data_IF_455980706560
#
_entry.id   IF_455980706560
#
_cell.length_a   1.000
_cell.length_b   1.000
_cell.length_c   1.000
_cell.angle_alpha   90.00
_cell.angle_beta   90.00
_cell.angle_gamma   90.00
#
_symmetry.space_group_name_H-M   'P 1'
#
loop_
_entity.id
_entity.type
_entity.pdbx_description
1 polymer ?
#
# COMPACT_ATOMS: atom_id res chain seq x y z
N UNK A 1 2.25 -24.36 -17.41
CA UNK A 1 1.27 -25.10 -16.98
C UNK A 1 1.09 -24.62 -15.56
N UNK A 2 -0.06 -23.68 -14.82
CA UNK A 2 0.25 -23.82 -13.23
C UNK A 2 0.11 -24.75 -12.50
N UNK A 3 0.79 -24.59 -11.32
CA UNK A 3 0.40 -25.02 -10.27
C UNK A 3 0.21 -24.56 -8.72
N UNK A 4 -0.94 -24.77 -7.74
CA UNK A 4 -1.36 -24.06 -7.33
C UNK A 4 -0.61 -25.12 -6.27
N UNK A 5 0.22 -24.89 -4.79
CA UNK A 5 0.25 -25.91 -3.48
C UNK A 5 -0.17 -25.00 -2.12
N UNK A 6 -1.05 -25.70 -1.10
CA UNK A 6 -1.62 -25.41 -0.62
C UNK A 6 -0.71 -25.83 1.00
N UNK A 7 -0.34 -25.03 2.02
CA UNK A 7 -0.08 -24.94 3.38
C UNK A 7 -1.29 -24.56 4.79
N UNK A 8 -1.26 -25.40 5.28
CA UNK A 8 -2.00 -24.91 6.74
C UNK A 8 -1.65 -23.65 7.10
N UNK A 9 -2.05 -22.91 8.27
CA UNK A 9 -2.04 -21.95 9.08
C UNK A 9 -0.32 -21.94 9.79
N UNK A 10 0.03 -22.89 9.92
CA UNK A 10 1.65 -23.53 10.24
C UNK A 10 2.41 -23.67 9.00
N UNK A 11 2.60 -23.33 7.95
CA UNK A 11 3.16 -23.80 6.83
C UNK A 11 3.47 -25.30 6.66
N UNK A 12 2.20 -26.30 6.77
CA UNK A 12 2.73 -28.03 6.96
C UNK A 12 2.30 -28.07 5.48
N UNK A 13 2.32 -28.81 4.50
CA UNK A 13 2.02 -29.03 2.97
C UNK A 13 0.71 -29.78 3.58
N UNK A 14 -0.31 -29.20 2.89
CA UNK A 14 -1.52 -29.48 2.24
C UNK A 14 -2.28 -30.59 1.36
N UNK A 15 -1.83 -29.89 0.42
CA UNK A 15 -2.08 -29.81 -1.06
C UNK A 15 -1.43 -29.46 -2.50
N UNK A 16 -1.86 -30.21 -3.43
CA UNK A 16 -1.04 -29.36 -4.58
C UNK A 16 -2.08 -29.80 -6.25
N UNK A 17 -2.11 -28.58 -7.13
CA UNK A 17 -3.03 -29.56 -7.96
C UNK A 17 -2.41 -28.37 -9.18
N UNK A 18 -2.93 -29.19 -10.75
CA UNK A 18 -2.62 -28.06 -11.59
C UNK A 18 -4.13 -26.92 -11.97
N UNK A 19 -3.85 -25.73 -12.36
CA UNK A 19 -4.81 -25.15 -12.40
C UNK A 19 -4.29 -24.35 -13.99
N UNK A 20 -5.76 -23.73 -14.50
CA UNK A 20 -5.79 -23.14 -15.73
C UNK A 20 -5.14 -21.56 -15.44
N UNK A 21 -4.46 -21.79 -16.31
CA UNK A 21 -4.00 -20.16 -16.18
C UNK A 21 -4.71 -18.64 -14.94
N UNK A 22 -4.04 -18.33 -13.85
CA UNK A 22 -5.46 -17.44 -12.90
C UNK A 22 -4.99 -15.92 -13.46
N UNK A 23 -5.92 -15.66 -13.32
CA UNK A 23 -5.84 -13.81 -13.33
C UNK A 23 -5.42 -13.31 -11.74
N UNK A 24 -3.93 -13.13 -11.84
CA UNK A 24 -4.01 -12.33 -9.97
C UNK A 24 -3.59 -11.74 -10.31
N UNK A 25 -4.27 -10.29 -9.26
CA UNK A 25 -3.89 -9.33 -8.91
C UNK A 25 -3.85 -9.09 -7.66
N UNK A 26 -2.13 -8.50 -7.47
CA UNK A 26 -1.46 -8.25 -6.25
C UNK A 26 -1.26 -6.40 -5.99
N UNK A 27 -2.38 -5.99 -5.26
CA UNK A 27 -2.61 -4.69 -4.88
C UNK A 27 -2.45 -4.60 -3.68
N UNK A 28 -1.31 -3.59 -3.15
CA UNK A 28 -0.67 -3.21 -2.21
C UNK A 28 -1.39 -2.25 -1.10
N UNK A 29 -2.75 -1.57 -1.69
CA UNK A 29 -3.59 -0.76 -0.90
C UNK A 29 -4.55 -1.32 -0.77
N UNK A 30 -5.31 -2.10 -1.06
CA UNK A 30 -6.38 -2.72 -0.70
C UNK A 30 -6.38 -4.58 -0.43
N UNK A 31 -5.28 -5.13 -1.12
CA UNK A 31 -5.23 -6.76 -0.77
C UNK A 31 -5.81 -7.18 -1.40
N UNK A 32 -7.17 -6.43 -2.22
CA UNK A 32 -8.29 -7.45 -2.52
C UNK A 32 -8.06 -8.76 -3.11
N UNK A 33 -9.43 -9.22 -2.76
CA UNK A 33 -9.26 -10.97 -3.40
C UNK A 33 -9.76 -10.85 -4.64
N UNK A 34 -8.72 -11.67 -5.39
CA UNK A 34 -8.59 -12.73 -6.27
C UNK A 34 -8.98 -14.27 -6.30
N UNK A 35 -9.44 -14.67 -7.50
CA UNK A 35 -10.55 -16.48 -7.32
C UNK A 35 -9.98 -17.24 -8.28
N UNK A 36 -9.34 -18.44 -7.90
CA UNK A 36 -8.95 -19.54 -8.88
C UNK A 36 -9.92 -20.74 -8.73
N UNK A 37 -10.51 -21.44 -9.99
CA UNK A 37 -10.66 -22.72 -9.54
C UNK A 37 -9.51 -23.65 -10.17
N UNK A 38 -10.09 -24.74 -9.26
CA UNK A 38 -9.11 -25.71 -9.00
C UNK A 38 -10.06 -27.36 -8.72
N UNK A 39 -9.72 -28.74 -9.61
CA UNK A 39 -10.17 -29.73 -8.98
C UNK A 39 -10.26 -29.81 -7.71
N UNK A 40 -11.01 -30.30 -7.23
CA UNK A 40 -11.18 -30.80 -5.51
C UNK A 40 -10.01 -30.80 -4.90
N UNK A 41 -9.50 -30.13 -3.71
CA UNK A 41 -8.71 -30.03 -2.90
C UNK A 41 -8.80 -29.77 -1.41
N UNK A 42 -7.80 -30.59 -0.77
CA UNK A 42 -7.99 -30.07 0.80
C UNK A 42 -7.51 -28.70 0.85
N UNK A 43 -8.36 -27.96 1.27
CA UNK A 43 -8.04 -25.86 1.63
C UNK A 43 -9.35 -25.61 2.39
N UNK A 44 -8.71 -24.91 3.37
CA UNK A 44 -9.47 -24.01 4.26
C UNK A 44 -9.11 -22.72 4.12
N UNK A 45 -9.77 -21.61 4.70
CA UNK A 45 -9.53 -20.29 4.99
C UNK A 45 -8.71 -19.97 6.37
N UNK A 46 -7.82 -19.35 5.69
CA UNK A 46 -6.41 -19.29 6.58
C UNK A 46 -5.18 -20.07 6.55
N UNK A 47 -5.42 -20.98 5.18
CA UNK A 47 -4.04 -21.84 4.18
C UNK A 47 -3.57 -20.80 3.85
N UNK A 48 -2.06 -20.95 3.32
CA UNK A 48 -1.21 -20.33 2.52
C UNK A 48 -1.35 -21.08 0.93
N UNK A 49 -1.26 -19.79 -0.03
CA UNK A 49 -1.17 -20.51 -1.26
C UNK A 49 -0.28 -20.17 -1.82
N UNK A 50 0.56 -21.43 -2.80
CA UNK A 50 1.60 -20.85 -3.75
C UNK A 50 1.58 -21.27 -4.96
N UNK A 51 1.61 -20.05 -6.01
CA UNK A 51 1.12 -20.36 -7.36
C UNK A 51 2.63 -20.10 -8.08
N UNK A 52 2.73 -21.01 -8.77
CA UNK A 52 3.99 -21.07 -9.59
C UNK A 52 4.03 -20.98 -11.50
N UNK A 53 4.74 -20.96 -12.37
CA UNK A 53 4.42 -20.92 -13.54
C UNK A 53 5.91 -21.54 -13.93
N UNK A 54 6.24 -22.67 -14.41
CA UNK A 54 7.17 -23.48 -14.82
C UNK A 54 8.64 -23.23 -14.26
N UNK A 55 8.05 -23.20 -12.45
CA UNK A 55 9.26 -23.33 -10.99
C UNK A 55 9.50 -21.67 -10.66
N UNK A 56 8.98 -20.66 -11.74
CA UNK A 56 8.67 -19.50 -11.15
C UNK A 56 7.69 -19.37 -10.38
N UNK A 57 7.82 -18.53 -9.02
CA UNK A 57 6.89 -18.11 -8.50
C UNK A 57 6.00 -16.82 -8.90
N UNK A 58 4.86 -16.76 -8.56
CA UNK A 58 3.49 -16.11 -9.42
C UNK A 58 3.37 -15.30 -8.49
N UNK A 59 2.77 -15.71 -7.17
CA UNK A 59 1.79 -15.08 -6.31
C UNK A 59 2.23 -16.44 -5.13
N UNK A 60 2.32 -15.82 -3.80
CA UNK A 60 2.15 -16.31 -2.40
C UNK A 60 0.72 -15.20 -1.65
N UNK A 61 -0.07 -16.43 -1.25
CA UNK A 61 -1.45 -15.51 -1.07
C UNK A 61 -1.51 -16.36 0.54
N UNK A 62 -2.75 -15.83 0.85
CA UNK A 62 -3.48 -16.41 2.06
C UNK A 62 -5.10 -16.77 1.31
N UNK A 63 -5.23 -17.87 1.65
CA UNK A 63 -6.83 -18.19 1.29
C UNK A 63 -7.72 -17.44 2.05
N UNK A 64 -8.99 -17.04 1.68
CA UNK A 64 -10.01 -16.24 2.40
C UNK A 64 -10.99 -16.59 2.23
N UNK A 65 -11.37 -17.27 1.41
CA UNK A 65 -12.81 -18.30 1.17
C UNK A 65 -12.62 -19.38 0.45
N UNK A 66 -13.33 -20.62 0.39
CA UNK A 66 -13.31 -21.95 -0.20
C UNK A 66 -14.50 -22.12 -0.49
N UNK A 67 -15.00 -22.36 -1.83
CA UNK A 67 -16.83 -22.48 -2.33
C UNK A 67 -16.68 -23.86 -2.99
N UNK A 68 -17.14 -24.99 -2.52
CA UNK A 68 -16.98 -25.86 -3.11
C UNK A 68 -17.88 -26.55 -4.37
N UNK A 69 -17.60 -26.78 -5.82
CA UNK A 69 -18.69 -26.66 -6.91
C UNK A 69 -18.42 -28.52 -7.20
N UNK A 70 -19.50 -28.72 -8.52
CA UNK A 70 -19.22 -30.30 -8.70
C UNK A 70 -17.99 -30.49 -9.50
N UNK A 71 -17.22 -31.30 -8.88
CA UNK A 71 -15.91 -31.84 -9.31
C UNK A 71 -14.95 -30.73 -9.58
N UNK A 72 -14.94 -29.56 -8.91
CA UNK A 72 -14.43 -28.30 -9.00
C UNK A 72 -14.09 -27.71 -7.14
N UNK A 73 -13.37 -27.07 -6.80
CA UNK A 73 -13.81 -25.93 -5.99
C UNK A 73 -12.93 -24.37 -6.38
N UNK A 74 -14.06 -23.13 -6.06
CA UNK A 74 -13.49 -22.10 -6.15
C UNK A 74 -12.72 -21.46 -4.58
N UNK A 75 -11.59 -21.20 -5.15
CA UNK A 75 -10.28 -20.91 -3.95
C UNK A 75 -10.14 -19.37 -4.30
N UNK A 76 -10.89 -18.56 -3.19
CA UNK A 76 -10.49 -17.15 -2.96
C UNK A 76 -9.21 -16.78 -2.18
N UNK A 77 -8.45 -15.99 -2.68
CA UNK A 77 -7.33 -15.56 -1.67
C UNK A 77 -6.96 -14.61 -2.08
N UNK A 78 -6.12 -13.88 -1.27
CA UNK A 78 -5.58 -12.40 -1.01
C UNK A 78 -4.46 -12.26 -1.30
N UNK A 79 -3.40 -11.49 -1.56
CA UNK A 79 -2.17 -11.45 -1.00
C UNK A 79 -1.47 -11.36 0.23
N UNK A 80 -0.55 -12.07 -0.03
CA UNK A 80 0.04 -13.09 1.53
C UNK A 80 0.27 -11.47 2.35
N UNK A 81 0.44 -10.57 2.55
CA UNK A 81 0.30 -9.06 3.12
C UNK A 81 -1.35 -9.27 4.03
N UNK A 82 -2.00 -9.50 3.50
CA UNK A 82 -3.46 -9.99 4.23
C UNK A 82 -3.51 -10.77 5.46
N UNK A 83 -2.68 -11.13 5.28
CA UNK A 83 -2.28 -12.03 6.65
C UNK A 83 -2.86 -10.79 8.44
N UNK A 84 -1.57 -9.50 7.20
CA UNK A 84 -1.75 -7.92 8.65
C UNK A 84 -3.27 -7.49 8.51
N UNK A 85 -4.18 -7.66 8.22
CA UNK A 85 -5.64 -7.02 8.30
C UNK A 85 -6.17 -7.34 9.16
N UNK A 86 -5.93 -6.48 10.39
CA UNK A 86 -6.40 -7.19 11.88
C UNK A 86 -6.09 -5.52 12.66
N UNK A 87 -6.80 -5.13 13.59
CA UNK A 87 -6.50 -4.16 14.07
C UNK A 87 -5.63 -4.78 15.71
N UNK A 88 -5.10 -3.65 15.71
CA UNK A 88 -3.54 -3.54 17.20
C UNK A 88 -3.93 -2.28 17.77
N UNK A 89 -3.23 -2.26 19.12
CA UNK A 89 -3.91 -0.92 20.36
C UNK A 89 -2.84 -0.24 19.25
N UNK A 90 -2.77 1.31 19.20
CA UNK A 90 -1.92 2.03 19.31
C UNK A 90 -0.55 2.39 19.80
N UNK A 91 0.45 2.25 19.24
CA UNK A 91 1.61 2.59 20.71
C UNK A 91 2.61 4.12 20.05
N UNK A 92 2.89 4.48 21.53
CA UNK A 92 4.37 6.01 21.14
C UNK A 92 5.31 5.25 20.31
N UNK A 93 5.21 4.83 18.78
CA UNK A 93 6.38 4.61 18.16
C UNK A 93 6.38 5.58 16.87
N UNK A 94 7.42 6.71 16.80
CA UNK A 94 7.06 7.98 15.98
C UNK A 94 7.48 7.41 14.75
N UNK A 95 8.28 6.30 14.40
CA UNK A 95 8.76 6.10 13.35
C UNK A 95 7.88 5.00 12.31
N UNK A 96 7.44 5.20 11.74
CA UNK A 96 6.37 4.08 10.73
C UNK A 96 7.03 2.94 10.25
N UNK A 97 8.10 2.30 9.62
CA UNK A 97 8.85 1.64 9.55
C UNK A 97 8.84 0.68 10.81
N UNK A 98 9.77 1.19 12.15
CA UNK A 98 9.86 0.60 13.27
C UNK A 98 8.43 0.19 13.72
N UNK A 99 7.52 1.48 13.98
CA UNK A 99 6.25 0.57 14.38
C UNK A 99 5.74 -0.80 13.82
N UNK A 100 5.63 -0.69 12.35
CA UNK A 100 5.09 -2.21 11.64
C UNK A 100 6.14 -3.19 12.17
N UNK A 101 7.74 -2.97 12.21
CA UNK A 101 8.50 -4.12 12.75
C UNK A 101 7.92 -4.35 13.97
N UNK A 102 7.38 -4.10 14.60
CA UNK A 102 7.01 -3.76 16.29
C UNK A 102 5.42 -4.28 16.57
N UNK A 103 4.60 -4.17 16.09
CA UNK A 103 3.66 -4.79 16.41
C UNK A 103 2.89 -6.20 15.01
N UNK A 104 4.26 -6.14 14.08
CA UNK A 104 4.38 -7.41 13.40
C UNK A 104 4.77 -8.80 14.37
N UNK A 105 5.68 -8.21 15.13
CA UNK A 105 6.42 -9.10 15.86
C UNK A 105 5.49 -9.44 16.87
N UNK A 106 5.15 -8.64 17.98
CA UNK A 106 4.00 -8.78 19.13
C UNK A 106 2.52 -9.50 18.52
N UNK A 107 2.17 -9.85 17.38
CA UNK A 107 0.74 -10.18 17.40
C UNK A 107 0.95 -11.69 16.73
N UNK A 108 2.09 -11.99 15.66
CA UNK A 108 2.41 -12.74 14.81
C UNK A 108 3.59 -13.51 15.16
N UNK A 109 4.75 -13.17 16.22
CA UNK A 109 5.22 -14.01 16.17
C UNK A 109 5.94 -14.61 17.85
N UNK A 110 5.94 -13.53 18.58
CA UNK A 110 5.66 -13.47 20.01
C UNK A 110 4.28 -13.05 21.02
N UNK A 111 3.55 -13.76 20.46
CA UNK A 111 2.19 -13.28 21.05
C UNK A 111 2.00 -14.15 22.49
N UNK A 112 1.68 -14.15 23.32
CA UNK A 112 1.27 -15.06 24.40
C UNK A 112 0.17 -16.01 24.43
N UNK A 113 -0.76 -15.99 23.12
CA UNK A 113 -1.60 -16.97 22.70
C UNK A 113 -1.27 -17.30 21.71
N UNK A 114 -0.16 -18.62 21.59
CA UNK A 114 -0.07 -19.46 20.84
C UNK A 114 -0.38 -20.08 19.66
N UNK A 115 -1.93 -19.80 19.58
CA UNK A 115 -2.45 -19.92 18.35
C UNK A 115 -2.56 -19.04 17.31
N UNK A 116 -2.54 -17.76 18.19
CA UNK A 116 -2.46 -16.09 17.05
C UNK A 116 -1.07 -16.21 16.61
N UNK A 117 0.31 -16.68 16.94
CA UNK A 117 1.34 -16.96 16.04
C UNK A 117 1.11 -17.36 14.63
N UNK A 118 2.46 -17.13 14.26
CA UNK A 118 2.77 -17.36 12.65
C UNK A 118 4.08 -18.44 12.71
N UNK A 119 4.29 -18.83 11.88
CA UNK A 119 6.15 -19.40 11.67
C UNK A 119 6.47 -17.91 10.28
N UNK A 120 6.51 -16.77 10.87
CA UNK A 120 6.83 -15.47 10.29
C UNK A 120 8.27 -15.31 11.19
N UNK A 121 9.11 -14.67 10.07
CA UNK A 121 10.22 -13.88 10.05
C UNK A 121 10.34 -12.94 9.72
N UNK A 122 10.87 -11.51 10.69
CA UNK A 122 10.31 -10.22 9.52
C UNK A 122 11.87 -9.53 9.95
N UNK A 123 11.92 -9.12 8.59
CA UNK A 123 13.04 -7.64 8.89
C UNK A 123 13.03 -6.51 8.15
N UNK A 124 13.38 -5.37 8.70
CA UNK A 124 13.12 -4.31 8.83
C UNK A 124 14.09 -3.50 7.58
N UNK A 125 14.51 -3.01 6.25
CA UNK A 125 15.78 -2.77 5.48
C UNK A 125 15.62 -1.03 5.51
N UNK A 126 14.30 -1.00 5.96
CA UNK A 126 14.54 1.00 5.72
C UNK A 126 15.57 1.63 7.04
N UNK A 127 16.35 2.77 6.56
CA UNK A 127 16.99 2.76 7.17
C UNK A 127 16.99 4.58 7.99
N UNK A 128 16.02 4.96 6.92
CA UNK A 128 15.90 6.32 7.59
C UNK A 128 14.65 6.01 8.29
N UNK A 129 14.32 7.29 9.01
CA UNK A 129 13.28 7.97 10.15
C UNK A 129 11.86 8.16 9.37
N UNK A 130 11.09 7.44 9.18
CA UNK A 130 9.78 8.41 8.48
C UNK A 130 8.77 8.23 9.57
N UNK A 131 8.17 9.43 10.07
CA UNK A 131 7.31 10.07 10.20
C UNK A 131 5.75 9.24 10.69
N UNK A 132 5.00 8.45 11.29
CA UNK A 132 4.40 8.36 11.63
C UNK A 132 3.26 8.90 12.63
N UNK A 133 2.29 9.66 11.64
CA UNK A 133 1.14 10.64 12.17
C UNK A 133 0.13 9.59 12.64
N UNK A 134 -0.38 9.35 14.06
CA UNK A 134 -1.34 8.19 14.23
C UNK A 134 -2.17 9.84 15.45
N UNK A 135 -3.76 10.10 14.95
CA UNK A 135 -4.76 10.92 15.55
C UNK A 135 -4.73 10.17 17.27
N UNK A 136 -4.60 11.43 17.99
CA UNK A 136 -4.40 11.11 19.50
C UNK A 136 -5.29 10.47 20.43
N UNK A 137 -6.77 10.56 19.35
CA UNK A 137 -8.12 10.09 19.51
C UNK A 137 -8.41 8.63 19.41
N UNK A 138 -7.00 7.51 18.39
CA UNK A 138 -7.46 6.11 18.05
C UNK A 138 -7.12 5.29 18.66
N UNK A 139 -7.51 4.55 19.93
CA UNK A 139 -7.08 3.51 20.74
C UNK A 139 -6.44 2.73 20.02
N UNK A 140 -6.69 2.17 18.34
CA UNK A 140 -6.49 0.62 17.72
C UNK A 140 -6.79 1.31 16.16
N UNK A 141 -5.49 0.60 15.57
CA UNK A 141 -5.03 1.18 13.82
C UNK A 141 -4.81 -0.53 13.34
N UNK A 142 -5.39 -0.31 12.24
CA UNK A 142 -5.85 -1.47 11.50
C UNK A 142 -3.94 -1.45 11.13
N UNK A 143 -3.35 -2.31 10.62
CA UNK A 143 -1.77 -2.81 10.17
C UNK A 143 -2.05 -2.68 8.76
N UNK A 144 -2.73 -3.37 8.08
CA UNK A 144 -2.64 -2.82 6.73
C UNK A 144 -3.36 -1.06 5.78
N UNK A 145 -3.78 -0.92 6.66
CA UNK A 145 -4.07 0.96 7.09
C UNK A 145 -3.00 1.70 7.19
N UNK A 146 -2.13 1.12 8.02
CA UNK A 146 -0.50 2.03 8.50
C UNK A 146 0.08 1.42 7.22
N UNK A 147 0.33 0.54 6.92
CA UNK A 147 0.71 -0.25 5.46
C UNK A 147 0.87 0.25 4.42
N UNK A 148 -0.35 0.86 4.04
CA UNK A 148 -1.20 1.52 2.64
C UNK A 148 -0.57 3.20 2.94
N UNK A 149 -0.85 3.89 3.96
CA UNK A 149 -0.43 5.13 4.72
C UNK A 149 1.31 5.11 4.20
N UNK A 150 2.36 4.14 4.81
CA UNK A 150 3.77 4.17 4.73
C UNK A 150 3.76 4.01 2.87
N UNK A 151 2.76 3.41 2.31
CA UNK A 151 3.44 3.31 0.90
C UNK A 151 3.17 4.86 0.23
N UNK A 152 1.98 4.93 -0.03
CA UNK A 152 1.36 5.99 -0.49
C UNK A 152 1.78 7.82 0.13
N UNK A 153 2.60 7.57 1.16
CA UNK A 153 3.15 9.07 1.82
C UNK A 153 4.66 8.97 1.63
N UNK A 154 5.50 7.35 2.20
CA UNK A 154 6.53 7.75 2.03
C UNK A 154 7.88 6.50 0.85
N UNK A 155 6.53 6.23 0.20
CA UNK A 155 6.87 4.91 -0.62
C UNK A 155 7.53 3.61 -0.12
N UNK A 156 7.19 3.44 1.30
CA UNK A 156 7.67 2.02 2.29
C UNK A 156 6.67 1.44 1.76
N UNK A 157 7.00 -0.24 1.55
CA UNK A 157 6.17 -1.15 1.28
C UNK A 157 6.32 -2.40 2.71
N UNK A 158 5.36 -3.12 3.16
CA UNK A 158 5.48 -4.33 3.23
C UNK A 158 5.53 -5.54 2.71
N UNK A 159 6.05 -6.35 1.84
CA UNK A 159 6.33 -7.61 1.12
C UNK A 159 6.50 -8.79 2.25
N UNK A 160 5.70 -9.93 1.33
CA UNK A 160 5.69 -11.25 2.12
C UNK A 160 5.45 -11.94 1.34
N UNK A 161 6.44 -13.14 1.51
CA UNK A 161 6.88 -14.43 0.53
C UNK A 161 6.72 -15.46 1.33
N UNK A 162 6.61 -16.83 0.84
CA UNK A 162 6.58 -18.20 1.24
C UNK A 162 8.16 -18.98 1.27
N UNK A 163 8.85 -18.94 2.18
CA UNK A 163 10.01 -19.99 2.06
C UNK A 163 9.92 -21.04 3.03
N UNK A 164 9.88 -21.90 1.74
CA UNK A 164 10.06 -23.31 2.10
C UNK A 164 11.42 -24.09 1.97
N UNK A 165 12.48 -23.41 2.11
CA UNK A 165 13.69 -24.18 2.78
C UNK A 165 13.58 -23.66 4.39
N UNK A 166 13.13 -22.49 5.03
CA UNK A 166 13.20 -22.90 6.54
C UNK A 166 11.52 -22.92 7.07
N UNK A 167 10.65 -22.92 6.25
CA UNK A 167 8.98 -23.73 6.19
C UNK A 167 8.54 -22.36 7.26
N UNK A 168 8.31 -21.12 6.51
CA UNK A 168 8.41 -19.95 7.30
C UNK A 168 7.81 -18.66 5.99
N UNK A 169 7.16 -17.80 6.47
CA UNK A 169 6.47 -16.41 6.19
C UNK A 169 8.06 -15.58 6.36
N UNK A 170 8.37 -14.89 5.09
CA UNK A 170 9.34 -13.92 5.11
C UNK A 170 8.66 -12.81 4.92
N UNK A 171 8.94 -11.73 6.01
CA UNK A 171 8.11 -10.05 5.98
C UNK A 171 9.52 -9.35 5.83
N UNK A 172 9.19 -8.42 5.31
CA UNK A 172 10.18 -7.38 4.63
C UNK A 172 9.51 -6.27 4.41
N UNK A 173 9.62 -4.94 5.49
CA UNK A 173 9.61 -3.70 5.47
C UNK A 173 10.73 -3.14 4.44
N UNK A 174 10.08 -2.80 3.31
CA UNK A 174 11.31 -1.85 2.18
C UNK A 174 11.09 -0.86 1.81
N UNK A 175 12.35 0.41 1.78
CA UNK A 175 12.05 1.70 1.36
C UNK A 175 11.74 1.60 -0.20
N UNK A 176 11.69 2.64 -0.57
CA UNK A 176 11.26 3.81 -1.62
C UNK A 176 12.41 2.82 -2.53
N UNK A 177 12.02 2.30 -3.68
CA UNK A 177 12.85 2.17 -4.76
C UNK A 177 13.51 3.48 -5.53
N UNK A 178 14.25 3.44 -6.56
CA UNK A 178 14.56 4.82 -7.46
C UNK A 178 13.78 4.99 -8.16
N UNK A 179 13.72 6.47 -8.17
CA UNK A 179 12.55 6.82 -9.17
C UNK A 179 12.53 6.23 -10.78
N UNK A 180 11.67 6.32 -11.49
CA UNK A 180 12.15 5.75 -12.15
C UNK A 180 10.88 6.58 -13.61
N UNK A 181 11.37 6.60 -14.72
CA UNK A 181 10.11 6.86 -15.87
C UNK A 181 9.69 5.79 -16.41
N UNK A 182 8.45 6.02 -16.79
CA UNK A 182 7.52 5.18 -17.85
C UNK A 182 7.09 5.92 -19.19
N UNK A 183 7.76 5.61 -20.32
CA UNK A 183 6.50 6.02 -21.77
C UNK A 183 5.33 5.54 -21.98
N UNK A 184 4.65 5.80 -21.71
CA UNK A 184 2.96 4.95 -21.91
C UNK A 184 2.72 5.17 -23.17
N UNK A 185 3.37 5.90 -24.54
CA UNK A 185 2.99 6.03 -25.48
C UNK A 185 4.17 5.48 -26.67
N UNK A 186 5.07 4.59 -25.73
CA UNK A 186 5.78 3.27 -26.50
C UNK A 186 5.04 2.58 -27.24
N UNK A 187 5.63 1.17 -27.66
CA UNK A 187 4.97 0.60 -28.80
C UNK A 187 5.04 -0.91 -28.45
N UNK A 188 5.64 -0.81 -27.03
CA UNK A 188 5.85 -1.95 -26.07
C UNK A 188 4.56 -2.09 -25.16
N UNK A 189 3.78 -0.66 -24.97
CA UNK A 189 3.14 -0.69 -24.14
C UNK A 189 1.30 -1.36 -24.50
N UNK A 190 0.86 -2.18 -24.26
CA UNK A 190 -0.14 -2.92 -25.14
C UNK A 190 -1.18 -2.58 -25.11
N UNK A 191 -1.56 -1.94 -23.46
CA UNK A 191 -3.13 -1.22 -23.11
C UNK A 191 -2.86 0.13 -21.92
N UNK A 192 -3.87 1.29 -22.07
CA UNK A 192 -3.08 2.18 -21.02
C UNK A 192 -4.90 2.59 -20.48
N UNK A 193 -4.83 2.41 -19.18
CA UNK A 193 -5.79 3.76 -18.39
C UNK A 193 -5.08 4.72 -17.68
N UNK A 194 -5.93 5.92 -18.52
CA UNK A 194 -5.39 7.31 -16.71
C UNK A 194 -6.72 7.22 -16.45
N UNK A 195 -6.67 7.02 -15.37
CA UNK A 195 -8.50 7.66 -14.80
C UNK A 195 -7.97 8.63 -13.76
N UNK A 196 -8.01 9.66 -13.95
CA UNK A 196 -7.85 11.34 -13.05
C UNK A 196 -8.81 10.87 -11.85
N UNK A 197 -8.29 11.00 -10.67
CA UNK A 197 -9.35 11.26 -9.49
C UNK A 197 -9.89 12.43 -9.36
N UNK A 198 -11.37 12.15 -9.27
CA UNK A 198 -12.62 13.04 -9.01
C UNK A 198 -12.41 13.86 -7.73
N UNK A 199 -11.07 14.34 -7.07
CA UNK A 199 -10.66 15.44 -6.12
C UNK A 199 -10.78 17.05 -6.88
N UNK A 200 -11.69 17.18 -6.94
CA UNK A 200 -12.28 18.51 -7.10
C UNK A 200 -12.45 18.85 -6.10
N UNK A 201 -11.95 19.43 -5.24
CA UNK A 201 -11.79 19.67 -3.79
C UNK A 201 -10.72 19.56 -2.38
N UNK A 202 -9.85 18.26 -3.19
CA UNK A 202 -8.92 18.30 -2.69
C UNK A 202 -8.20 19.36 -2.02
N UNK A 203 -7.21 19.48 -0.90
CA UNK A 203 -7.00 20.65 -0.20
C UNK A 203 -5.38 20.57 -1.42
N UNK A 204 -4.80 21.68 -2.13
CA UNK A 204 -3.30 21.27 -2.46
C UNK A 204 -2.99 22.70 -2.04
N UNK A 205 -3.46 22.87 -0.87
CA UNK A 205 -2.34 23.77 0.42
C UNK A 205 -3.05 23.79 1.43
N UNK A 206 -1.78 23.71 2.39
CA UNK A 206 -2.42 23.60 4.20
C UNK A 206 -2.01 24.63 4.67
N UNK A 207 -2.45 25.55 5.68
CA UNK A 207 -2.52 26.96 7.02
C UNK A 207 -1.91 26.02 8.31
N UNK A 208 -1.10 26.33 8.54
CA UNK A 208 -0.70 25.15 9.89
C UNK A 208 -0.81 27.09 10.83
N UNK A 209 -1.59 26.84 12.07
CA UNK A 209 -0.98 27.89 13.07
C UNK A 209 -0.55 27.23 14.31
N UNK A 210 0.57 27.93 14.82
CA UNK A 210 1.10 27.44 16.19
C UNK A 210 0.34 28.06 17.29
N UNK A 211 -0.08 26.94 18.16
CA UNK A 211 -0.78 27.01 19.34
C UNK A 211 -0.13 27.14 20.23
N UNK A 212 -0.05 28.18 21.43
CA UNK A 212 0.91 28.34 22.73
C UNK A 212 0.02 28.46 23.61
N UNK A 213 0.02 27.84 24.65
CA UNK A 213 -0.89 27.77 25.91
C UNK A 213 0.24 28.01 26.80
N UNK A 214 -0.40 29.22 27.81
CA UNK A 214 0.19 29.83 28.74
C UNK A 214 -0.02 28.82 30.25
N UNK A 215 1.47 28.64 30.42
CA UNK A 215 1.17 27.23 31.70
C UNK A 215 0.45 27.98 32.78
N UNK A 216 0.95 29.01 33.37
CA UNK A 216 0.57 29.96 34.25
C UNK A 216 -1.11 30.81 34.31
N UNK A 217 -2.38 30.79 33.57
CA UNK A 217 -3.50 31.42 32.59
C UNK A 217 -3.86 30.60 32.06
N UNK A 218 -3.95 29.38 31.57
CA UNK A 218 -4.05 28.22 30.39
C UNK A 218 -4.77 29.22 29.58
N UNK A 219 -4.18 30.37 29.16
CA UNK A 219 -4.61 31.61 28.00
C UNK A 219 -4.04 30.33 26.86
N UNK A 220 -4.98 30.73 26.11
CA UNK A 220 -4.57 30.01 24.38
C UNK A 220 -4.48 30.86 23.30
N UNK A 221 -2.97 30.98 23.18
CA UNK A 221 -2.77 32.21 21.65
C UNK A 221 -2.55 31.65 20.48
N UNK A 222 -2.61 32.08 19.30
CA UNK A 222 -1.62 32.02 18.24
C UNK A 222 -1.01 32.59 17.74
N UNK A 223 0.68 33.04 17.77
CA UNK A 223 1.38 33.54 17.62
C UNK A 223 2.01 33.63 16.18
N UNK A 224 2.07 32.78 15.33
CA UNK A 224 2.26 32.28 14.17
C UNK A 224 1.48 31.72 13.61
N UNK A 225 1.76 31.42 12.18
CA UNK A 225 1.31 30.42 10.66
C UNK A 225 2.23 29.87 9.82
N UNK A 226 2.09 29.06 9.38
CA UNK A 226 3.24 28.54 8.01
C UNK A 226 1.84 28.05 7.29
N UNK A 227 1.94 28.62 5.63
CA UNK A 227 1.93 28.17 4.46
C UNK A 227 2.44 26.92 3.55
N UNK A 228 1.46 25.93 3.48
CA UNK A 228 2.51 24.97 2.83
C UNK A 228 1.74 24.69 1.15
N UNK A 229 2.35 24.46 0.21
CA UNK A 229 2.05 24.12 -1.26
C UNK A 229 2.18 22.82 -1.86
N UNK A 230 1.33 22.30 -1.87
CA UNK A 230 1.39 21.04 -2.93
C UNK A 230 1.77 21.23 -4.58
N UNK A 231 3.24 21.02 -4.87
CA UNK A 231 3.62 21.07 -6.41
C UNK A 231 2.94 20.14 -7.52
N UNK A 232 3.01 20.50 -8.77
CA UNK A 232 2.81 19.20 -9.62
C UNK A 232 3.66 18.04 -9.66
N UNK A 233 4.95 18.34 -8.85
CA UNK A 233 6.23 17.07 -8.80
C UNK A 233 5.98 16.70 -7.57
N UNK A 234 5.17 17.06 -7.02
CA UNK A 234 4.69 16.22 -5.99
C UNK A 234 5.50 16.69 -4.66
N UNK A 235 6.33 17.96 -4.46
CA UNK A 235 7.19 18.00 -3.55
C UNK A 235 5.74 18.95 -2.48
N UNK A 236 6.22 19.06 -1.44
CA UNK A 236 5.64 19.90 -0.75
C UNK A 236 6.51 20.95 0.49
N UNK A 237 6.21 22.37 -0.02
CA UNK A 237 7.03 23.72 0.80
C UNK A 237 6.27 24.60 1.04
N UNK A 238 6.89 25.66 1.29
CA UNK A 238 6.63 27.09 1.52
C UNK A 238 6.37 28.05 0.33
N UNK A 239 7.02 27.79 -0.64
CA UNK A 239 7.03 28.24 -1.76
C UNK A 239 5.84 28.04 -2.66
N UNK A 240 5.54 29.11 -2.72
CA UNK A 240 4.14 29.87 -3.68
C UNK A 240 4.59 30.11 -5.25
N UNK A 241 4.69 28.36 -5.74
CA UNK A 241 5.73 29.07 -7.20
C UNK A 241 4.71 27.73 -8.08
N UNK A 242 4.36 27.36 -9.24
CA UNK A 242 4.07 26.19 -9.94
C UNK A 242 3.34 25.21 -9.65
N UNK A 243 2.14 26.35 -9.27
CA UNK A 243 0.96 26.12 -7.85
C UNK A 243 -0.30 25.35 -8.90
N UNK A 244 -0.41 24.21 -8.51
CA UNK A 244 -1.53 23.12 -8.68
C UNK A 244 -3.03 24.35 -8.91
N UNK A 245 -4.01 24.08 -9.52
CA UNK A 245 -5.08 25.58 -9.33
C UNK A 245 -6.13 24.41 -10.06
N UNK A 246 -7.40 24.69 -9.86
CA UNK A 246 -8.24 25.51 -8.89
C UNK A 246 -7.31 25.55 -7.20
N UNK A 247 -6.98 26.12 -6.58
CA UNK A 247 -6.49 25.99 -4.96
C UNK A 247 -7.52 25.50 -4.16
N UNK A 248 -7.40 24.69 -3.71
CA UNK A 248 -8.47 24.03 -2.40
C UNK A 248 -7.12 24.19 -1.02
N UNK A 249 -7.93 24.61 0.26
CA UNK A 249 -7.17 24.67 1.37
C UNK A 249 -7.83 23.67 2.64
N UNK A 250 -6.61 23.33 3.30
CA UNK A 250 -6.96 22.86 4.77
C UNK A 250 -6.46 23.41 5.75
N UNK A 251 -6.53 23.83 7.11
CA UNK A 251 -6.24 24.61 7.72
C UNK A 251 -6.20 23.54 9.29
N UNK A 252 -5.14 23.70 9.48
CA UNK A 252 -4.85 23.04 11.11
C UNK A 252 -3.94 23.75 12.21
N UNK A 253 -3.72 23.40 13.12
CA UNK A 253 -3.21 23.78 14.83
C UNK A 253 -2.28 23.00 15.42
N UNK A 254 -1.00 22.91 15.51
CA UNK A 254 0.20 22.34 16.12
C UNK A 254 0.25 22.84 17.33
N UNK A 255 0.46 22.34 18.38
CA UNK A 255 0.72 22.77 19.73
C UNK A 255 2.69 23.20 19.82
N UNK A 256 3.26 24.46 20.04
CA UNK A 256 4.67 24.85 20.20
C UNK A 256 5.39 23.71 20.60
N UNK A 257 6.19 23.50 20.29
CA UNK A 257 7.55 22.92 20.72
C UNK A 257 9.04 23.40 19.65
N UNK A 258 9.83 22.63 20.28
CA UNK A 258 11.33 22.99 19.84
C UNK A 258 11.54 22.91 18.11
N UNK A 259 10.99 21.69 18.05
CA UNK A 259 10.60 20.96 16.60
C UNK A 259 9.30 21.64 15.56
N UNK A 260 8.87 22.55 15.98
CA UNK A 260 7.51 23.05 15.75
C UNK A 260 7.76 23.09 13.97
N UNK A 261 8.54 23.32 13.07
CA UNK A 261 8.53 23.83 11.89
C UNK A 261 8.58 22.43 10.97
N UNK A 262 9.33 21.63 11.66
CA UNK A 262 9.45 20.00 10.83
C UNK A 262 8.35 19.37 11.22
N UNK A 263 7.72 19.53 12.62
CA UNK A 263 5.91 18.65 12.59
C UNK A 263 5.48 19.69 11.99
N UNK A 264 5.35 20.63 11.41
CA UNK A 264 4.36 21.44 10.67
C UNK A 264 4.15 20.86 9.27
N UNK A 265 6.26 20.40 8.99
CA UNK A 265 6.30 20.57 7.51
C UNK A 265 5.80 18.74 7.11
N UNK A 266 6.12 17.87 8.36
CA UNK A 266 5.52 16.32 8.43
C UNK A 266 4.14 16.28 8.25
N UNK A 267 3.24 17.00 9.26
CA UNK A 267 1.99 17.21 9.03
C UNK A 267 1.50 17.74 7.51
N UNK A 268 2.02 18.52 6.86
CA UNK A 268 1.86 19.31 5.29
C UNK A 268 1.88 17.82 4.58
N UNK A 269 3.05 17.60 4.60
CA UNK A 269 3.72 16.06 3.70
C UNK A 269 2.22 15.19 3.82
N UNK A 270 2.13 15.07 5.14
CA UNK A 270 0.63 14.13 5.09
C UNK A 270 -0.47 14.26 4.80
N UNK A 271 -1.57 15.77 5.08
CA UNK A 271 -2.08 16.09 4.71
C UNK A 271 -2.27 16.20 2.99
N UNK A 272 -1.15 16.25 2.24
CA UNK A 272 -1.35 16.99 1.09
C UNK A 272 -0.81 15.81 -0.11
N UNK A 273 0.14 14.93 0.46
CA UNK A 273 0.82 13.81 -0.51
C UNK A 273 -0.37 12.79 -0.78
N UNK A 274 -1.51 12.78 -0.14
CA UNK A 274 -2.66 11.77 -0.81
C UNK A 274 -3.46 12.33 -2.28
N UNK A 275 -2.63 13.35 -2.66
CA UNK A 275 -3.51 13.76 -3.28
C UNK A 275 -2.08 13.99 -4.93
N UNK A 276 -0.75 13.59 -4.79
CA UNK A 276 0.01 13.81 -5.39
C UNK A 276 -0.10 12.43 -6.21
N UNK A 277 -0.45 11.49 -5.80
CA UNK A 277 -1.31 9.66 -6.05
C UNK A 277 -2.38 10.13 -6.71
N UNK A 278 -3.36 10.92 -6.86
CA UNK A 278 -4.48 10.84 -7.45
C UNK A 278 -5.22 10.97 -8.37
N UNK A 279 -4.00 9.68 -8.91
CA UNK A 279 -4.20 9.38 -10.60
C UNK A 279 -4.11 7.92 -10.59
N UNK A 280 -5.23 7.20 -10.92
CA UNK A 280 -5.29 5.41 -11.27
C UNK A 280 -4.57 5.44 -12.58
N UNK A 281 -3.39 5.14 -12.95
CA UNK A 281 -2.87 4.62 -14.36
C UNK A 281 -2.32 3.57 -14.44
N UNK A 282 -2.64 2.68 -15.46
CA UNK A 282 -2.59 1.29 -15.74
C UNK A 282 -1.74 1.32 -17.03
N UNK A 283 -0.62 0.19 -16.86
CA UNK A 283 0.16 0.20 -18.23
C UNK A 283 0.39 -1.09 -18.51
N UNK A 284 -0.10 -1.99 -19.62
CA UNK A 284 -0.08 -3.00 -20.05
C UNK A 284 1.34 -3.42 -20.84
N UNK A 285 1.82 -4.64 -20.46
CA UNK A 285 2.91 -4.81 -20.85
C UNK A 285 3.12 -6.50 -21.42
N UNK A 286 3.92 -7.19 -21.85
CA UNK A 286 3.93 -8.42 -22.43
C UNK A 286 4.59 -8.74 -21.42
N UNK A 287 4.28 -10.38 -20.66
CA UNK A 287 5.15 -10.97 -20.36
C UNK A 287 6.62 -11.07 -20.93
N UNK A 288 7.68 -10.79 -20.33
CA UNK A 288 9.37 -11.09 -20.45
C UNK A 288 9.87 -9.46 -21.36
N UNK A 289 8.94 -8.52 -21.29
CA UNK A 289 8.94 -7.09 -21.53
C UNK A 289 10.44 -6.98 -21.41
N UNK A 290 11.92 -6.87 -22.49
CA UNK A 290 12.89 -6.63 -21.88
C UNK A 290 13.06 -4.90 -21.16
N UNK A 291 12.20 -4.14 -21.77
CA UNK A 291 12.38 -2.65 -21.69
C UNK A 291 12.24 -2.22 -20.35
N UNK A 292 10.89 -2.68 -19.85
CA UNK A 292 10.60 -2.49 -18.62
C UNK A 292 10.63 -3.42 -17.76
N UNK A 293 10.84 -4.33 -18.05
CA UNK A 293 10.96 -6.13 -16.85
C UNK A 293 9.54 -5.84 -16.08
N UNK A 294 8.79 -6.04 -16.54
CA UNK A 294 7.47 -5.44 -15.16
C UNK A 294 7.43 -6.49 -14.54
N UNK A 295 7.72 -8.02 -14.59
CA UNK A 295 7.36 -8.64 -13.50
C UNK A 295 9.27 -8.68 -12.52
N UNK A 296 9.29 -7.14 -12.02
CA UNK A 296 10.70 -6.96 -11.65
C UNK A 296 10.13 -5.61 -10.98
N UNK A 297 9.41 -4.91 -11.75
CA UNK A 297 9.28 -3.65 -10.97
C UNK A 297 9.05 -3.43 -9.68
N UNK A 298 9.83 -2.70 -9.28
CA UNK A 298 9.50 -2.79 -7.80
C UNK A 298 8.13 -1.93 -7.25
N UNK A 299 7.68 -2.65 -6.23
CA UNK A 299 6.56 -1.53 -5.68
C UNK A 299 6.70 -0.38 -4.44
N UNK A 300 6.51 0.48 -4.44
CA UNK A 300 6.82 1.61 -3.78
C UNK A 300 7.93 2.55 -4.59
N UNK A 301 7.98 2.39 -6.11
CA UNK A 301 8.96 3.28 -6.36
C UNK A 301 8.13 3.99 -7.25
N UNK A 302 8.49 5.45 -6.91
CA UNK A 302 8.49 6.79 -7.65
C UNK A 302 8.24 6.95 -9.08
N UNK A 303 7.48 7.15 -9.83
CA UNK A 303 7.70 7.31 -10.79
C UNK A 303 6.81 8.80 -11.44
N UNK A 304 7.82 8.71 -12.63
CA UNK A 304 7.21 10.15 -13.73
C UNK A 304 6.57 9.10 -14.94
N UNK A 305 5.05 9.29 -15.55
CA UNK A 305 4.22 8.40 -16.48
C UNK A 305 4.40 9.70 -17.25
N UNK A 306 5.01 10.06 -18.49
CA UNK A 306 4.79 10.40 -19.93
C UNK A 306 3.76 9.84 -20.65
N UNK A 307 2.48 10.52 -20.97
CA UNK A 307 1.70 9.56 -22.14
C UNK A 307 0.75 10.94 -22.66
N UNK A 308 0.88 11.28 -23.75
CA UNK A 308 0.04 12.45 -24.58
C UNK A 308 1.02 13.88 -24.33
N UNK A 309 2.05 14.33 -24.02
CA UNK A 309 2.64 15.19 -24.18
C UNK A 309 2.80 15.65 -23.16
N UNK A 310 1.75 14.93 -21.76
CA UNK A 310 1.59 14.94 -20.41
C UNK A 310 2.88 14.69 -19.60
N UNK A 311 3.37 15.03 -18.35
CA UNK A 311 3.89 14.25 -17.37
C UNK A 311 2.87 14.02 -15.90
N UNK A 312 2.67 12.53 -15.45
CA UNK A 312 2.21 12.34 -14.78
C UNK A 312 2.92 11.67 -13.34
N UNK A 313 3.80 12.74 -11.97
CA UNK A 313 4.02 12.00 -10.95
C UNK A 313 2.95 10.97 -10.64
N UNK A 314 3.79 10.04 -10.32
CA UNK A 314 2.68 8.51 -9.27
C UNK A 314 3.86 7.52 -8.88
N UNK A 315 3.22 6.53 -7.83
CA UNK A 315 3.78 5.42 -7.24
C UNK A 315 3.51 4.19 -7.48
N UNK A 316 4.13 3.46 -8.06
CA UNK A 316 3.81 2.13 -8.17
C UNK A 316 3.08 0.71 -7.20
N UNK A 317 1.69 0.90 -7.41
CA UNK A 317 1.30 0.43 -6.27
C UNK A 317 0.61 -0.93 -6.21
N UNK A 318 0.77 -1.66 -7.63
CA UNK A 318 0.10 -2.66 -7.52
C UNK A 318 0.57 -3.73 -8.95
N UNK A 319 0.52 -4.87 -8.87
CA UNK A 319 0.65 -5.72 -10.30
C UNK A 319 -0.20 -6.59 -10.66
N UNK A 320 -0.90 -6.46 -11.79
CA UNK A 320 -1.56 -7.86 -12.21
C UNK A 320 -1.31 -9.02 -13.08
N UNK A 321 -0.60 -10.10 -12.97
CA UNK A 321 -0.26 -11.02 -13.60
C UNK A 321 -1.62 -11.72 -14.54
N UNK A 322 -1.88 -11.58 -15.62
CA UNK A 322 -2.77 -12.56 -16.59
C UNK A 322 -1.94 -13.55 -17.32
N UNK A 323 -2.83 -13.72 -18.59
CA UNK A 323 -1.95 -14.60 -19.44
C UNK A 323 -1.34 -14.43 -20.78
N UNK A 324 0.08 -13.99 -20.44
CA UNK A 324 0.72 -13.78 -21.39
C UNK A 324 1.20 -12.10 -21.27
N UNK A 325 0.89 -11.57 -19.91
CA UNK A 325 0.42 -9.80 -19.75
C UNK A 325 0.89 -9.62 -18.63
N UNK A 326 1.13 -8.54 -18.61
CA UNK A 326 1.67 -8.18 -16.84
C UNK A 326 0.80 -6.56 -16.87
N UNK A 327 0.54 -5.93 -16.23
CA UNK A 327 -0.14 -5.14 -15.68
C UNK A 327 0.30 -4.20 -14.78
N UNK A 328 0.98 -2.96 -14.74
CA UNK A 328 1.25 -2.44 -13.66
C UNK A 328 0.20 -1.31 -13.17
N UNK A 329 0.06 -1.05 -11.92
CA UNK A 329 -0.62 0.19 -11.50
C UNK A 329 0.10 1.21 -10.46
N UNK A 330 -0.41 2.19 -10.98
CA UNK A 330 0.32 3.51 -10.36
C UNK A 330 -1.26 4.02 -9.74
N UNK A 331 -0.42 5.12 -8.58
CA UNK A 331 -1.04 5.60 -7.81
C UNK A 331 -2.14 5.37 -6.87
N UNK A 332 -2.26 5.81 -5.47
CA UNK A 332 -3.24 5.83 -4.31
C UNK A 332 -4.30 6.06 -4.21
N UNK A 333 -5.50 6.37 -5.38
CA UNK A 333 -6.75 6.38 -5.30
C UNK A 333 -7.48 5.37 -6.14
N UNK A 334 -8.32 4.66 -5.77
CA UNK A 334 -8.62 3.32 -6.82
C UNK A 334 -9.82 3.96 -6.82
N UNK A 335 -11.23 3.53 -8.04
CA UNK A 335 -11.94 3.86 -8.53
C UNK A 335 -13.12 3.68 -7.78
N UNK A 336 -12.91 2.21 -7.52
CA UNK A 336 -13.27 1.41 -6.13
C UNK A 336 -13.81 2.22 -5.01
N UNK A 337 -12.75 2.36 -4.15
CA UNK A 337 -12.54 2.90 -2.79
C UNK A 337 -12.99 4.25 -2.87
N UNK A 338 -13.10 5.10 -4.04
CA UNK A 338 -13.24 6.69 -4.11
C UNK A 338 -15.48 6.42 -3.88
N UNK A 339 -16.04 5.41 -4.54
CA UNK A 339 -17.34 4.80 -4.60
C UNK A 339 -17.37 4.27 -3.02
N UNK A 340 -16.85 3.12 -2.20
CA UNK A 340 -16.93 3.19 -0.76
C UNK A 340 -17.06 4.28 0.44
N UNK A 341 -16.01 5.30 0.10
CA UNK A 341 -16.03 6.59 1.14
C UNK A 341 -17.18 7.22 0.56
N UNK A 342 -17.65 7.67 -0.56
CA UNK A 342 -18.43 8.32 -0.62
C UNK A 342 -20.02 7.70 -0.58
N UNK A 343 -20.53 6.84 -0.58
CA UNK A 343 -21.11 5.89 0.32
C UNK A 343 -21.79 5.86 1.71
N UNK A 344 -20.32 5.63 1.88
CA UNK A 344 -19.96 5.72 3.74
C UNK A 344 -20.48 7.62 4.80
N UNK A 345 -19.91 8.58 3.67
CA UNK A 345 -19.97 9.42 4.12
C UNK A 345 -21.85 9.80 3.95
N UNK A 346 -22.45 9.24 3.16
CA UNK A 346 -24.03 9.43 2.94
C UNK A 346 -24.73 8.82 3.45
N UNK A 347 -23.99 8.41 4.58
CA UNK A 347 -24.81 7.42 5.57
C UNK A 347 -25.24 7.88 7.18
N UNK A 348 -24.57 8.49 7.59
CA UNK A 348 -24.12 9.78 8.33
C UNK A 348 -24.94 11.01 8.49
#
# INVERSE_FOLDING_TARGET
MYKLELFTEQMTFADAVEIDAPTIDLDYLTFNAFSVTAPTVSCQKGYFAHITQDSTTVADCIVSDVQPGTGTVSISMRPLQALFDVDVFASQIPDAASWLLQQIQTQFVSNADTLQNRPVSIANTVRTVYPLTVAEDEDTLNLIDIMAQALTTYGIYVDAHLDFKAMQIVVQIIPPGAQRTFEADLDNVLDKSVTLGDSYGSANKMIIRKRVTDQETEEVTYPSQIVFYLHPDGTVDTTDDNRITPVFWTLATLDDSDTWDQDALDQAVEALSPQQYDNEITLQYKTGDALVNPEQAQIGTPCTIYTGGLAYTSILTGRSVGSGTVTLTFGAVRVSLTKKLILQRRQR
#
